data_IF_909090108237
#
_entry.id   IF_909090108237
#
_cell.length_a   1.000
_cell.length_b   1.000
_cell.length_c   1.000
_cell.angle_alpha   90.00
_cell.angle_beta   90.00
_cell.angle_gamma   90.00
#
_symmetry.space_group_name_H-M   'P 1'
#
loop_
_entity.id
_entity.type
_entity.pdbx_description
1 polymer ?
#
# COMPACT_ATOMS: atom_id res chain seq x y z
N UNK A 1 -5.40 -44.34 35.67
CA UNK A 1 -3.92 -44.01 35.55
C UNK A 1 -4.02 -43.52 33.69
N UNK A 2 -4.58 -41.86 33.48
CA UNK A 2 -4.63 -42.50 31.58
C UNK A 2 -3.19 -42.09 31.06
N UNK A 3 -3.30 -43.27 30.61
CA UNK A 3 -1.42 -42.95 29.98
C UNK A 3 -1.21 -42.04 28.64
N UNK A 4 -0.74 -41.44 28.74
CA UNK A 4 -1.00 -40.41 27.32
C UNK A 4 -0.45 -41.33 26.07
N UNK A 5 -0.74 -40.82 24.75
CA UNK A 5 -0.51 -42.11 23.92
C UNK A 5 0.96 -41.68 23.36
N UNK A 6 1.60 -42.64 23.41
CA UNK A 6 3.56 -42.68 23.23
C UNK A 6 4.27 -41.89 22.12
N UNK A 7 3.54 -41.03 21.67
CA UNK A 7 3.93 -40.23 20.67
C UNK A 7 3.82 -39.19 21.01
N UNK A 8 4.05 -38.52 22.29
CA UNK A 8 3.87 -36.71 22.83
C UNK A 8 5.26 -36.57 22.28
N UNK A 9 6.05 -35.23 22.06
CA UNK A 9 7.53 -35.34 21.84
C UNK A 9 7.85 -34.51 23.40
N UNK A 10 9.17 -35.53 23.86
CA UNK A 10 9.89 -35.50 25.34
C UNK A 10 9.63 -34.17 24.91
N UNK A 11 10.22 -33.28 26.17
CA UNK A 11 10.68 -32.12 27.18
C UNK A 11 11.13 -31.26 25.79
N UNK A 12 12.53 -32.48 25.21
CA UNK A 12 13.72 -31.51 24.83
C UNK A 12 13.10 -31.07 22.93
N UNK A 13 12.42 -32.48 22.93
CA UNK A 13 11.50 -32.00 21.63
C UNK A 13 10.54 -31.39 21.29
N UNK A 14 10.18 -31.02 22.41
CA UNK A 14 9.14 -29.71 22.20
C UNK A 14 10.06 -28.16 22.24
N UNK A 15 11.08 -28.17 23.27
CA UNK A 15 11.55 -26.87 23.65
C UNK A 15 12.56 -26.76 21.56
N UNK A 16 12.53 -27.84 21.21
CA UNK A 16 13.37 -27.78 19.21
C UNK A 16 12.12 -27.35 18.77
N UNK A 17 10.94 -27.66 18.93
CA UNK A 17 9.95 -27.62 17.33
C UNK A 17 9.53 -26.20 18.29
N UNK A 18 9.52 -25.35 19.42
CA UNK A 18 9.43 -24.12 20.16
C UNK A 18 10.02 -23.01 19.44
N UNK A 19 11.38 -23.84 19.32
CA UNK A 19 12.80 -22.36 18.84
C UNK A 19 12.55 -22.48 17.62
N UNK A 20 12.70 -23.58 16.61
CA UNK A 20 12.18 -24.03 15.31
C UNK A 20 11.06 -22.93 14.88
N UNK A 21 9.95 -23.22 15.52
CA UNK A 21 8.75 -22.37 14.92
C UNK A 21 9.09 -20.93 15.01
N UNK A 22 9.61 -20.53 16.29
CA UNK A 22 9.63 -19.16 16.28
C UNK A 22 10.88 -18.36 15.70
N UNK A 23 11.97 -19.35 15.89
CA UNK A 23 12.84 -18.56 14.49
C UNK A 23 12.49 -18.39 13.39
N UNK A 24 11.72 -19.63 12.73
CA UNK A 24 11.09 -19.25 11.63
C UNK A 24 10.21 -18.00 11.29
N UNK A 25 9.16 -17.75 12.07
CA UNK A 25 8.21 -16.75 12.71
C UNK A 25 9.16 -15.37 12.35
N UNK A 26 10.18 -15.26 13.08
CA UNK A 26 11.14 -14.14 13.20
C UNK A 26 11.48 -13.64 12.08
N UNK A 27 12.10 -14.77 11.13
CA UNK A 27 12.90 -14.97 10.09
C UNK A 27 11.52 -14.77 8.73
N UNK A 28 10.34 -15.17 8.75
CA UNK A 28 9.12 -14.80 7.74
C UNK A 28 8.96 -13.19 8.05
N UNK A 29 8.51 -12.28 9.60
CA UNK A 29 8.45 -11.47 9.53
C UNK A 29 9.10 -10.17 9.11
N UNK A 30 10.63 -10.57 9.37
CA UNK A 30 12.03 -9.97 8.70
C UNK A 30 11.53 -9.42 7.04
N UNK A 31 11.68 -10.62 6.34
CA UNK A 31 11.33 -10.75 4.85
C UNK A 31 10.10 -10.15 4.55
N UNK A 32 9.07 -10.36 5.44
CA UNK A 32 7.94 -9.06 4.93
C UNK A 32 7.90 -7.56 5.57
N UNK A 33 8.99 -7.25 6.69
CA UNK A 33 9.26 -6.61 6.73
C UNK A 33 10.22 -5.54 5.42
N UNK A 34 10.78 -6.17 4.83
CA UNK A 34 11.92 -5.88 3.46
C UNK A 34 10.89 -5.41 2.59
N UNK A 35 9.75 -6.40 2.00
CA UNK A 35 9.07 -6.19 1.07
C UNK A 35 8.13 -5.06 1.46
N UNK A 36 7.85 -4.81 2.63
CA UNK A 36 7.41 -3.62 2.69
C UNK A 36 7.69 -2.41 2.51
N UNK A 37 9.00 -1.93 3.08
CA UNK A 37 9.99 -0.83 3.42
C UNK A 37 10.68 -0.55 1.70
N UNK A 38 10.82 -1.59 1.18
CA UNK A 38 11.14 -1.69 -0.46
C UNK A 38 9.89 -0.54 -0.98
N UNK A 39 8.73 -1.14 -1.27
CA UNK A 39 7.64 -0.89 -1.87
C UNK A 39 7.17 0.89 -0.88
N UNK A 40 7.71 1.74 0.12
CA UNK A 40 8.01 2.50 0.61
C UNK A 40 9.03 3.10 0.06
N UNK A 41 10.00 2.91 -0.19
CA UNK A 41 10.48 3.45 -0.97
C UNK A 41 10.25 3.68 -2.65
N UNK A 42 9.88 3.16 -3.26
CA UNK A 42 9.24 2.79 -4.31
C UNK A 42 8.16 4.14 -5.05
N UNK A 43 6.99 3.59 -3.74
CA UNK A 43 6.24 5.11 -3.40
C UNK A 43 6.93 6.64 -3.67
N UNK A 44 8.12 6.71 -2.74
CA UNK A 44 8.65 8.25 -3.04
C UNK A 44 9.08 8.18 -3.94
N UNK A 45 9.50 7.28 -4.79
CA UNK A 45 10.46 7.55 -6.25
C UNK A 45 9.41 7.90 -7.04
N UNK A 46 8.37 7.02 -7.29
CA UNK A 46 6.97 7.80 -7.60
C UNK A 46 6.25 9.23 -8.10
N UNK A 47 6.48 9.34 -6.11
CA UNK A 47 6.16 10.97 -6.17
C UNK A 47 7.45 11.92 -6.70
N UNK A 48 8.97 11.57 -6.80
CA UNK A 48 9.68 12.33 -7.21
C UNK A 48 9.71 12.23 -9.07
N UNK A 49 9.01 11.42 -9.56
CA UNK A 49 8.42 11.25 -11.29
C UNK A 49 7.45 12.06 -11.42
N UNK A 50 6.53 12.39 -10.31
CA UNK A 50 5.14 13.51 -10.55
C UNK A 50 5.99 14.88 -9.87
N UNK A 51 6.45 15.51 -8.66
CA UNK A 51 6.54 16.68 -8.40
C UNK A 51 7.99 17.10 -9.32
N UNK A 52 9.12 16.18 -9.24
CA UNK A 52 10.32 16.94 -9.90
C UNK A 52 9.97 17.36 -11.50
N UNK A 53 9.99 18.12 -11.50
CA UNK A 53 10.13 18.68 -12.85
C UNK A 53 10.91 18.47 -14.33
N UNK A 54 12.42 18.24 -13.70
CA UNK A 54 13.48 17.51 -14.88
C UNK A 54 13.13 16.18 -14.57
N UNK A 55 12.34 15.34 -13.80
CA UNK A 55 12.63 13.73 -13.64
C UNK A 55 10.92 13.58 -14.22
N UNK A 56 10.24 14.51 -14.25
CA UNK A 56 8.91 14.62 -14.70
C UNK A 56 8.67 13.18 -15.88
N UNK A 57 7.94 12.13 -15.47
CA UNK A 57 7.62 10.73 -16.17
C UNK A 57 6.21 10.04 -15.62
N UNK A 58 5.28 10.22 -16.01
CA UNK A 58 3.65 10.06 -15.64
C UNK A 58 3.38 8.89 -15.46
N UNK A 59 4.15 7.66 -16.93
CA UNK A 59 3.68 6.76 -16.74
C UNK A 59 5.17 5.91 -15.81
N UNK A 60 6.30 6.54 -15.73
CA UNK A 60 6.85 5.58 -14.74
C UNK A 60 6.30 6.00 -13.41
N UNK A 61 5.63 7.33 -13.21
CA UNK A 61 4.97 7.60 -11.71
C UNK A 61 4.04 6.57 -11.52
N UNK A 62 3.22 6.59 -12.54
CA UNK A 62 2.33 5.26 -12.56
C UNK A 62 2.35 3.63 -12.29
N UNK A 63 3.70 3.35 -13.01
CA UNK A 63 3.92 2.44 -12.88
C UNK A 63 4.44 1.44 -11.50
N UNK A 64 5.36 2.48 -10.88
CA UNK A 64 5.83 2.38 -9.74
C UNK A 64 4.83 2.56 -9.09
N UNK A 65 3.49 3.62 -8.67
CA UNK A 65 2.59 3.62 -7.44
C UNK A 65 1.82 2.17 -7.97
N UNK A 66 1.77 1.66 -8.77
CA UNK A 66 0.96 0.31 -8.89
C UNK A 66 1.67 -0.76 -8.52
N UNK A 67 2.60 -0.64 -8.49
CA UNK A 67 4.00 -1.74 -7.67
C UNK A 67 3.91 -1.87 -6.51
N UNK A 68 4.02 -0.57 -5.82
CA UNK A 68 3.74 -0.50 -4.27
C UNK A 68 2.06 -0.68 -3.47
N UNK A 69 1.23 -0.24 -4.53
CA UNK A 69 -0.20 -0.31 -4.24
C UNK A 69 -0.39 -2.13 -4.02
N UNK A 70 0.29 -2.92 -5.14
CA UNK A 70 0.18 -4.48 -5.14
C UNK A 70 0.80 -4.89 -3.62
N UNK A 71 2.02 -4.61 -3.25
CA UNK A 71 2.35 -5.25 -2.19
C UNK A 71 1.63 -4.90 -0.71
N UNK A 72 1.18 -3.45 -1.32
CA UNK A 72 0.63 -2.52 0.24
C UNK A 72 -1.22 -3.57 0.55
N UNK A 73 -1.87 -3.97 -0.93
CA UNK A 73 -2.82 -4.78 -0.91
C UNK A 73 -2.77 -6.16 0.04
N UNK A 74 -1.51 -6.97 -0.88
CA UNK A 74 -0.79 -8.67 -0.47
C UNK A 74 -0.61 -8.44 1.23
N UNK A 75 -0.19 -7.24 2.00
CA UNK A 75 0.03 -7.34 3.59
C UNK A 75 -0.88 -6.51 4.15
N UNK A 76 -1.74 -5.81 3.40
CA UNK A 76 -2.43 -6.01 4.27
C UNK A 76 -2.86 -4.00 5.01
N UNK A 77 -1.67 -2.99 4.18
CA UNK A 77 -0.77 -1.95 4.79
C UNK A 77 -2.05 -1.05 4.52
N UNK A 78 -2.78 -0.82 5.05
CA UNK A 78 -4.24 -0.01 4.30
C UNK A 78 -3.96 1.55 4.60
N UNK A 79 -3.36 2.38 5.34
CA UNK A 79 -2.73 3.66 5.57
C UNK A 79 -2.05 3.50 4.04
N UNK A 80 -0.73 3.17 3.43
CA UNK A 80 0.50 2.99 2.67
C UNK A 80 -0.73 2.91 1.14
N UNK A 81 -1.57 1.66 1.45
CA UNK A 81 -2.98 1.69 0.21
C UNK A 81 -4.07 2.76 -0.18
N UNK A 82 -3.91 3.41 1.24
CA UNK A 82 -4.77 4.98 0.86
C UNK A 82 -4.11 6.04 0.20
N UNK A 83 -2.44 5.80 0.81
CA UNK A 83 -1.34 6.48 0.18
C UNK A 83 -0.99 6.45 -1.50
N UNK A 84 -1.18 5.28 -1.76
CA UNK A 84 -0.70 4.93 -3.06
C UNK A 84 -1.78 5.49 -3.91
N UNK A 85 -2.92 5.38 -3.66
CA UNK A 85 -4.63 5.77 -3.82
C UNK A 85 -4.04 6.86 -4.19
N UNK A 86 -4.44 7.66 -3.12
CA UNK A 86 -3.84 9.34 -3.53
C UNK A 86 -3.22 9.56 -4.62
N UNK A 87 -1.52 9.34 -4.90
CA UNK A 87 -0.57 9.46 -5.29
C UNK A 87 -1.03 9.21 -7.14
N UNK A 88 -1.84 7.77 -7.39
CA UNK A 88 -2.79 7.44 -8.44
C UNK A 88 -3.52 8.54 -8.95
N UNK A 89 -4.28 9.09 -7.84
CA UNK A 89 -5.54 10.23 -8.26
C UNK A 89 -4.70 11.23 -8.71
N UNK A 90 -3.88 11.69 -7.82
CA UNK A 90 -3.02 13.01 -8.68
C UNK A 90 -2.12 12.66 -9.83
N UNK A 91 -1.67 11.13 -10.06
CA UNK A 91 -1.13 10.88 -11.81
C UNK A 91 -1.98 11.29 -12.60
N UNK A 92 -3.46 10.88 -12.87
CA UNK A 92 -3.96 10.28 -13.36
C UNK A 92 -4.90 12.73 -13.36
N UNK A 93 -4.79 13.04 -12.43
CA UNK A 93 -5.53 14.10 -12.74
C UNK A 93 -4.27 15.02 -13.09
N UNK A 94 -2.96 14.92 -13.68
CA UNK A 94 -1.52 15.63 -14.06
C UNK A 94 -2.38 15.32 -15.62
N UNK A 95 -2.49 13.72 -15.63
CA UNK A 95 -2.78 13.33 -17.20
C UNK A 95 -4.20 14.19 -18.05
N UNK A 96 -4.72 14.85 -17.21
CA UNK A 96 -6.30 15.56 -18.05
C UNK A 96 -5.79 16.71 -18.38
N UNK A 97 -4.60 17.33 -17.88
CA UNK A 97 -4.11 18.53 -18.59
C UNK A 97 -3.52 18.16 -20.44
N UNK A 98 -3.12 16.78 -20.67
CA UNK A 98 -2.83 16.27 -21.51
C UNK A 98 -3.99 15.73 -22.07
N UNK A 99 -4.94 15.93 -22.08
CA UNK A 99 -6.34 15.58 -22.51
C UNK A 99 -6.06 14.18 -22.95
N UNK A 100 -5.85 13.08 -22.04
CA UNK A 100 -5.95 11.51 -21.94
C UNK A 100 -7.04 11.13 -21.50
N UNK A 101 -7.76 10.10 -22.46
CA UNK A 101 -8.89 9.50 -22.18
C UNK A 101 -8.96 9.45 -20.91
N UNK A 102 -10.42 9.04 -20.30
CA UNK A 102 -10.82 8.59 -18.38
C UNK A 102 -9.78 8.98 -17.68
N UNK A 103 -8.81 9.96 -18.27
CA UNK A 103 -8.32 10.66 -16.78
C UNK A 103 -8.57 11.04 -15.96
N UNK A 104 -9.43 12.12 -16.17
CA UNK A 104 -10.36 12.48 -15.00
C UNK A 104 -11.37 11.18 -14.46
N UNK A 105 -11.90 10.49 -15.20
CA UNK A 105 -12.45 9.72 -14.53
C UNK A 105 -11.65 8.18 -13.52
N UNK A 106 -10.37 8.23 -13.93
CA UNK A 106 -9.64 7.20 -13.08
C UNK A 106 -8.73 7.83 -12.03
N UNK A 107 -8.83 9.74 -12.09
CA UNK A 107 -8.59 10.16 -10.65
C UNK A 107 -9.44 10.50 -9.94
N UNK A 108 -11.02 10.58 -10.05
CA UNK A 108 -11.89 10.54 -9.57
C UNK A 108 -11.88 9.19 -8.65
N UNK A 109 -11.92 8.16 -8.93
CA UNK A 109 -12.20 6.71 -8.83
C UNK A 109 -10.72 6.57 -7.63
N UNK A 110 -9.60 6.30 -8.03
CA UNK A 110 -8.52 6.80 -6.85
C UNK A 110 -8.83 7.39 -6.09
N UNK A 111 -8.97 9.13 -5.73
CA UNK A 111 -9.42 9.45 -4.91
C UNK A 111 -10.45 9.27 -4.08
N UNK A 112 -11.19 8.86 -4.90
CA UNK A 112 -12.66 8.17 -3.89
C UNK A 112 -12.10 6.67 -2.85
N UNK A 113 -11.36 6.21 -3.74
CA UNK A 113 -10.75 4.72 -2.60
C UNK A 113 -10.64 4.94 -2.07
N UNK A 114 -8.95 6.07 -1.82
CA UNK A 114 -8.41 6.59 -0.64
C UNK A 114 -9.09 7.51 0.42
N UNK A 115 -10.15 8.16 -0.36
CA UNK A 115 -11.27 9.15 1.01
C UNK A 115 -11.65 8.10 1.57
N UNK A 116 -12.11 6.79 1.27
CA UNK A 116 -12.56 5.47 2.28
C UNK A 116 -11.74 4.90 3.03
N UNK A 117 -10.69 4.48 2.88
CA UNK A 117 -9.82 3.90 3.65
C UNK A 117 -9.14 5.25 4.49
N UNK A 118 -9.17 6.34 4.13
CA UNK A 118 -8.43 7.28 5.22
C UNK A 118 -9.84 7.21 6.44
N UNK A 119 -11.11 7.83 6.17
CA UNK A 119 -12.24 7.80 6.61
C UNK A 119 -12.45 6.37 7.74
N UNK A 120 -11.97 5.09 7.00
CA UNK A 120 -11.94 4.12 7.63
C UNK A 120 -10.81 3.75 9.14
N UNK A 121 -9.73 4.68 8.69
CA UNK A 121 -8.82 4.64 9.38
C UNK A 121 -8.71 5.95 10.51
N UNK A 122 -9.88 6.92 10.43
CA UNK A 122 -10.14 7.91 11.36
C UNK A 122 -9.18 8.86 10.89
N UNK A 123 -8.66 9.54 9.78
CA UNK A 123 -7.63 10.05 9.61
C UNK A 123 -8.01 11.52 9.17
N UNK A 124 -8.68 12.07 9.83
CA UNK A 124 -9.60 13.55 9.71
C UNK A 124 -8.79 14.44 8.56
N UNK A 125 -7.29 14.38 9.05
CA UNK A 125 -6.36 15.47 8.45
C UNK A 125 -6.40 15.26 6.49
N UNK A 126 -6.60 13.43 6.27
CA UNK A 126 -6.39 13.26 5.00
C UNK A 126 -7.90 13.47 4.18
N UNK A 127 -8.61 12.96 5.49
CA UNK A 127 -9.90 13.05 4.27
C UNK A 127 -10.50 14.10 4.01
N UNK A 128 -9.76 15.92 4.94
CA UNK A 128 -10.52 16.69 4.11
C UNK A 128 -9.49 17.42 3.34
N UNK A 129 -8.06 16.58 2.96
CA UNK A 129 -7.41 17.08 1.87
C UNK A 129 -7.94 16.20 0.41
N UNK A 130 -7.93 14.79 0.81
CA UNK A 130 -8.86 14.16 -0.30
C UNK A 130 -10.39 15.19 -0.91
N UNK A 131 -11.50 15.43 0.16
CA UNK A 131 -12.58 16.01 -0.38
C UNK A 131 -12.54 17.20 -0.55
N UNK A 132 -10.94 18.09 -0.91
CA UNK A 132 -10.61 19.07 -1.36
C UNK A 132 -10.07 18.79 -3.09
N UNK A 133 -9.68 18.02 -2.89
CA UNK A 133 -8.62 17.18 -4.14
C UNK A 133 -10.33 17.12 -5.30
N UNK A 134 -11.07 16.27 -4.24
CA UNK A 134 -12.47 15.56 -5.17
C UNK A 134 -13.08 17.15 -5.88
N UNK A 135 -13.03 17.97 -4.63
CA UNK A 135 -13.95 19.37 -4.84
C UNK A 135 -13.43 19.64 -6.63
N UNK A 136 -11.90 19.43 -6.66
CA UNK A 136 -11.23 20.05 -7.61
C UNK A 136 -11.47 19.15 -8.96
N UNK A 137 -11.38 17.95 -8.96
CA UNK A 137 -11.22 17.10 -9.82
C UNK A 137 -13.23 17.43 -10.23
N UNK A 138 -14.03 17.65 -9.36
CA UNK A 138 -15.46 17.90 -9.74
C UNK A 138 -16.37 16.33 -10.17
N UNK A 139 -17.11 16.31 -11.04
CA UNK A 139 -17.96 15.07 -11.56
C UNK A 139 -16.64 13.70 -11.99
N UNK A 140 -16.67 12.46 -12.14
CA UNK A 140 -16.25 11.47 -12.22
C UNK A 140 -16.38 11.66 -14.08
N UNK A 141 -17.36 12.14 -14.96
CA UNK A 141 -17.88 12.71 -15.96
C UNK A 141 -16.84 13.55 -16.43
#
# INVERSE_FOLDING_TARGET
MRRLPSNHPTLPEQIEQFETNYTMGLRLLSELGQHVDRAEEIIDISQAYLEVNVLENLDRAEALAMESLEVFLDYNRRKLQASARQLLGEIYWRRVEGNQPNAKAMAYQFFTESLELYRSLDIQGKVIELEQQLIGVGSRE
#
